data_IF_582494546938
#
_entry.id   IF_582494546938
#
_cell.length_a   1.000
_cell.length_b   1.000
_cell.length_c   1.000
_cell.angle_alpha   90.00
_cell.angle_beta   90.00
_cell.angle_gamma   90.00
#
_symmetry.space_group_name_H-M   'P 1'
#
loop_
_entity.id
_entity.type
_entity.pdbx_description
1 polymer ?
#
# COMPACT_ATOMS: atom_id res chain seq x y z
N UNK A 1 10.32 3.63 -30.91
CA UNK A 1 10.41 2.49 -29.27
C UNK A 1 9.94 3.37 -28.03
N UNK A 2 9.01 3.57 -27.44
CA UNK A 2 8.66 4.08 -26.63
C UNK A 2 9.39 3.16 -25.60
N UNK A 3 10.05 3.83 -24.69
CA UNK A 3 11.06 3.38 -23.46
C UNK A 3 9.76 2.80 -22.67
N UNK A 4 9.41 1.76 -22.59
CA UNK A 4 8.43 1.42 -21.37
C UNK A 4 9.08 1.73 -19.94
N UNK A 5 8.41 2.54 -18.91
CA UNK A 5 8.99 3.19 -17.80
C UNK A 5 9.36 1.35 -16.81
N UNK A 6 10.43 1.49 -16.43
CA UNK A 6 11.57 0.81 -15.68
C UNK A 6 10.66 1.36 -14.52
N UNK A 7 9.75 -0.40 -14.10
CA UNK A 7 9.38 -0.27 -12.90
C UNK A 7 10.20 -1.10 -11.73
N UNK A 8 10.33 -0.65 -10.58
CA UNK A 8 10.92 -1.29 -9.44
C UNK A 8 9.83 -1.71 -8.67
N UNK A 9 9.81 -3.56 -8.66
CA UNK A 9 8.85 -3.80 -7.37
C UNK A 9 9.28 -4.67 -6.15
N UNK A 10 9.21 -3.76 -4.76
CA UNK A 10 9.46 -4.24 -3.79
C UNK A 10 8.32 -4.19 -2.39
N UNK A 11 8.66 -4.60 -1.50
CA UNK A 11 8.12 -4.39 -0.06
C UNK A 11 8.39 -2.81 0.42
N UNK A 12 7.23 -2.11 0.89
CA UNK A 12 7.37 -1.07 1.82
C UNK A 12 8.55 -1.36 2.70
N UNK A 13 8.82 0.27 3.18
CA UNK A 13 9.54 0.08 4.51
C UNK A 13 8.78 0.56 5.74
N UNK A 14 8.77 0.48 6.91
CA UNK A 14 7.96 1.00 7.89
C UNK A 14 7.55 2.93 7.86
N UNK A 15 9.07 3.25 7.72
CA UNK A 15 9.08 4.39 7.79
C UNK A 15 8.61 5.42 6.29
N UNK A 16 8.10 4.40 5.65
CA UNK A 16 7.60 5.08 4.32
C UNK A 16 6.24 5.01 4.54
N UNK A 17 5.95 5.23 5.77
CA UNK A 17 4.14 5.63 5.98
C UNK A 17 3.89 6.53 5.10
N UNK A 18 4.52 8.26 4.42
CA UNK A 18 3.97 9.22 4.69
C UNK A 18 3.53 8.63 2.93
N UNK A 19 4.24 8.29 1.97
CA UNK A 19 3.90 7.57 0.56
C UNK A 19 2.65 6.45 1.05
N UNK A 20 2.91 5.64 2.45
CA UNK A 20 1.87 4.81 2.10
C UNK A 20 0.15 5.83 1.82
N UNK A 21 0.54 6.46 3.27
CA UNK A 21 -0.66 7.45 3.45
C UNK A 21 -1.20 7.82 1.89
N UNK A 22 -0.44 8.79 1.15
CA UNK A 22 -0.24 9.45 -0.24
C UNK A 22 -1.13 8.20 -1.23
N UNK A 23 -0.38 7.50 -1.41
CA UNK A 23 -1.01 6.26 -2.60
C UNK A 23 -2.47 6.13 -2.15
N UNK A 24 -2.58 5.57 -1.00
CA UNK A 24 -3.90 4.88 -0.64
C UNK A 24 -4.79 6.51 -0.83
N UNK A 25 -4.63 7.63 -0.44
CA UNK A 25 -5.60 8.39 -0.52
C UNK A 25 -5.77 8.88 -2.10
N UNK A 26 -4.68 8.68 -2.91
CA UNK A 26 -4.82 8.67 -4.48
C UNK A 26 -5.78 7.75 -5.07
N UNK A 27 -5.51 6.70 -4.16
CA UNK A 27 -6.18 5.32 -4.67
C UNK A 27 -7.79 5.46 -4.24
N UNK A 28 -8.09 5.69 -3.55
CA UNK A 28 -9.63 5.74 -2.88
C UNK A 28 -10.24 7.31 -3.50
N UNK A 29 -10.01 7.97 -4.50
CA UNK A 29 -10.94 8.79 -4.93
C UNK A 29 -11.04 8.06 -6.98
N UNK A 30 -10.96 7.05 -6.92
CA UNK A 30 -11.52 5.80 -8.17
C UNK A 30 -12.48 5.56 -7.95
N UNK A 31 -13.43 6.04 -9.01
CA UNK A 31 -15.04 5.70 -8.86
C UNK A 31 -15.41 4.68 -8.43
N UNK A 32 -14.27 3.28 -8.63
CA UNK A 32 -14.99 1.90 -8.25
C UNK A 32 -13.53 1.38 -7.01
N UNK A 33 -13.59 2.88 -6.58
CA UNK A 33 -12.17 2.29 -4.93
C UNK A 33 -13.10 1.31 -4.18
N UNK A 34 -14.27 1.38 -3.97
CA UNK A 34 -15.22 0.30 -3.22
C UNK A 34 -15.01 -1.06 -3.08
N UNK A 35 -14.51 -1.60 -4.89
CA UNK A 35 -14.47 -3.19 -4.81
C UNK A 35 -12.96 -3.14 -4.13
N UNK A 36 -11.84 -2.04 -4.20
CA UNK A 36 -10.66 -2.83 -3.97
C UNK A 36 -10.85 -2.68 -1.88
N UNK A 37 -11.46 -1.53 -1.50
CA UNK A 37 -11.14 -1.21 -0.33
C UNK A 37 -12.30 -0.73 0.23
N UNK A 38 -12.77 -1.47 1.18
CA UNK A 38 -13.94 -1.05 2.39
C UNK A 38 -13.54 -0.04 2.99
N UNK A 39 -13.27 1.25 2.62
CA UNK A 39 -12.62 2.64 3.27
C UNK A 39 -13.36 3.57 1.95
N UNK A 40 -13.12 4.60 2.69
CA UNK A 40 -13.56 5.74 1.68
C UNK A 40 -12.53 7.06 2.05
N UNK A 41 -12.51 8.24 0.81
CA UNK A 41 -11.64 9.10 1.02
C UNK A 41 -11.58 9.92 2.22
N UNK A 42 -12.56 10.89 2.88
CA UNK A 42 -12.98 11.14 3.58
C UNK A 42 -12.77 10.85 5.02
N UNK A 43 -13.12 9.29 4.97
CA UNK A 43 -12.91 8.67 5.99
C UNK A 43 -11.22 8.34 6.68
N UNK A 44 -10.14 7.78 5.70
CA UNK A 44 -9.15 7.72 5.60
C UNK A 44 -8.03 9.26 5.53
N UNK A 45 -8.33 9.99 5.12
CA UNK A 45 -7.98 11.51 5.18
C UNK A 45 -8.12 12.18 6.56
N UNK A 46 -9.28 12.02 7.24
CA UNK A 46 -9.50 12.10 8.53
C UNK A 46 -8.70 11.27 9.90
N UNK A 47 -7.75 9.92 9.53
CA UNK A 47 -7.12 9.13 10.33
C UNK A 47 -5.66 10.43 10.67
N UNK A 48 -5.41 10.13 11.92
CA UNK A 48 -4.04 10.80 12.55
C UNK A 48 -2.77 9.86 11.69
N UNK A 49 -1.43 10.36 11.55
CA UNK A 49 -0.59 9.82 11.03
C UNK A 49 -0.15 8.60 11.73
N UNK A 50 -0.42 8.64 12.84
CA UNK A 50 -0.26 7.34 13.87
C UNK A 50 -0.95 6.05 13.29
N UNK A 51 -1.93 6.22 12.62
CA UNK A 51 -3.18 5.10 11.97
C UNK A 51 -2.21 4.43 10.68
N UNK A 52 -1.22 5.78 10.12
CA UNK A 52 -0.84 5.51 8.62
C UNK A 52 0.97 5.08 9.39
N UNK A 53 1.25 5.42 10.29
CA UNK A 53 2.33 4.95 11.01
C UNK A 53 2.23 3.22 11.50
N UNK A 54 2.00 3.02 11.91
CA UNK A 54 0.81 1.19 12.45
C UNK A 54 0.50 0.55 11.41
N UNK A 55 -0.23 1.03 10.26
CA UNK A 55 -0.30 0.29 8.86
C UNK A 55 1.29 0.42 8.66
N UNK A 56 1.71 0.85 7.92
CA UNK A 56 3.15 0.55 7.53
C UNK A 56 4.30 -0.34 7.97
N UNK A 57 3.98 -0.26 9.18
CA UNK A 57 5.15 -1.27 9.99
C UNK A 57 4.55 -2.39 10.38
N UNK A 58 2.88 -2.56 10.02
CA UNK A 58 2.38 -3.84 10.10
C UNK A 58 2.42 -4.79 8.42
N UNK A 59 2.94 -3.54 7.85
CA UNK A 59 3.19 -4.46 6.35
C UNK A 59 4.51 -4.36 5.75
N UNK A 60 5.35 -3.95 6.37
CA UNK A 60 6.73 -3.38 5.79
C UNK A 60 7.65 -4.95 6.07
N UNK A 61 8.88 -4.81 4.67
CA UNK A 61 9.30 -5.78 4.98
C UNK A 61 9.80 -6.06 6.11
N UNK A 62 9.62 -7.67 5.91
CA UNK A 62 9.89 -8.52 7.59
C UNK A 62 8.85 -9.14 8.04
N UNK A 63 7.44 -8.33 7.62
CA UNK A 63 5.85 -8.52 8.55
C UNK A 63 5.86 -9.98 7.69
N UNK A 64 5.21 -11.23 8.21
CA UNK A 64 5.25 -12.45 7.92
C UNK A 64 3.69 -12.84 7.31
N UNK A 65 2.87 -12.32 8.34
CA UNK A 65 1.56 -12.08 7.83
C UNK A 65 0.93 -11.62 6.92
N UNK A 66 1.54 -10.42 6.38
CA UNK A 66 1.05 -9.07 5.51
C UNK A 66 2.27 -8.69 4.80
N UNK A 67 2.21 -8.28 3.69
CA UNK A 67 3.09 -7.71 2.84
C UNK A 67 2.40 -6.45 2.13
N UNK A 68 2.74 -5.44 2.35
CA UNK A 68 2.84 -4.05 0.94
C UNK A 68 3.92 -4.19 0.24
N UNK A 69 3.36 -4.41 -1.03
CA UNK A 69 4.47 -4.40 -2.45
C UNK A 69 3.84 -2.77 -3.58
N UNK A 70 4.91 -2.05 -3.37
CA UNK A 70 4.57 -1.31 -4.47
C UNK A 70 5.23 -1.11 -5.67
N UNK A 71 4.90 -0.58 -6.93
CA UNK A 71 5.54 -0.65 -7.90
C UNK A 71 5.68 1.27 -7.96
N UNK A 72 7.22 1.10 -8.27
CA UNK A 72 8.19 2.34 -8.01
C UNK A 72 8.75 2.77 -9.49
N UNK A 73 8.59 3.99 -9.94
CA UNK A 73 8.93 4.67 -11.14
C UNK A 73 10.43 4.85 -11.33
N UNK A 74 11.38 5.00 -11.91
CA UNK A 74 12.82 5.69 -12.53
C UNK A 74 11.80 7.44 -11.71
N UNK A 75 12.89 7.62 -10.68
CA UNK A 75 12.06 8.86 -9.79
C UNK A 75 11.79 8.60 -8.84
N UNK A 76 11.42 7.75 -7.92
CA UNK A 76 10.51 7.46 -6.58
C UNK A 76 9.36 7.36 -6.20
N UNK A 77 8.46 7.73 -7.66
CA UNK A 77 7.01 7.95 -7.58
C UNK A 77 6.29 6.69 -7.66
N UNK A 78 5.44 6.43 -6.77
CA UNK A 78 4.89 5.22 -6.55
C UNK A 78 3.61 5.34 -7.36
N UNK A 79 3.44 4.26 -8.63
CA UNK A 79 2.17 4.56 -9.26
C UNK A 79 1.19 3.43 -8.97
N UNK A 80 1.67 1.82 -7.91
CA UNK A 80 0.83 0.76 -7.75
C UNK A 80 1.41 0.58 -6.54
N UNK A 81 0.30 0.08 -5.74
CA UNK A 81 0.70 -0.92 -4.53
C UNK A 81 -0.99 -2.18 -4.87
N UNK A 82 -0.24 -3.09 -4.06
CA UNK A 82 -1.17 -4.36 -3.41
C UNK A 82 -0.72 -4.75 -2.04
N UNK A 83 -1.39 -5.56 -1.45
CA UNK A 83 -1.32 -6.13 0.02
C UNK A 83 -1.53 -7.14 0.22
N UNK A 84 -0.43 -8.11 0.03
CA UNK A 84 -1.03 -9.64 0.32
C UNK A 84 -1.26 -9.84 2.16
N UNK A 85 -1.71 -10.62 1.89
CA UNK A 85 -1.79 -11.39 3.34
C UNK A 85 -1.29 -12.80 2.85
N UNK A 86 -0.83 -13.10 3.73
CA UNK A 86 0.22 -14.89 4.42
C UNK A 86 -0.84 -15.46 4.80
N UNK A 87 -1.73 -16.63 4.85
CA UNK A 87 -2.76 -17.49 5.87
C UNK A 87 -1.29 -18.64 5.90
N UNK A 88 -1.12 -18.65 7.29
CA UNK A 88 -1.06 -20.55 7.86
C UNK A 88 -1.86 -21.39 7.21
N UNK A 89 -1.17 -22.64 6.26
CA UNK A 89 -1.72 -23.50 6.19
C UNK A 89 -2.26 -24.34 7.16
N UNK A 90 -3.82 -24.37 7.34
CA UNK A 90 -4.49 -25.12 8.29
C UNK A 90 -5.02 -24.24 9.18
N UNK A 91 -4.56 -22.89 9.81
CA UNK A 91 -5.31 -21.80 10.61
C UNK A 91 -6.93 -21.52 10.45
N UNK A 92 -7.77 -22.25 11.46
CA UNK A 92 -9.11 -22.03 10.78
C UNK A 92 -9.41 -20.65 11.47
N UNK A 93 -9.58 -19.61 10.73
CA UNK A 93 -10.09 -18.05 10.71
C UNK A 93 -11.06 -17.79 11.48
#
# INVERSE_FOLDING_TARGET
>A
MSSEPDYVFRSIRADEWPAVKEIRLASLRDPVADIAFMDTYENASAQPDRFWQERAAGAAEGVLERQQIVAEEVGGRWVGSLVVLVEEAGAVG
#
